data_IF_947424481537
#
_entry.id   IF_947424481537
#
_cell.length_a   1.000
_cell.length_b   1.000
_cell.length_c   1.000
_cell.angle_alpha   90.00
_cell.angle_beta   90.00
_cell.angle_gamma   90.00
#
_symmetry.space_group_name_H-M   'P 1'
#
loop_
_entity.id
_entity.type
_entity.pdbx_description
1 polymer ?
#
# COMPACT_ATOMS: atom_id res chain seq x y z
N UNK A 1 -14.98 -60.07 -40.03
CA UNK A 1 -14.89 -59.74 -39.26
C UNK A 1 -14.82 -58.02 -39.01
N UNK A 2 -16.13 -57.85 -38.55
CA UNK A 2 -16.20 -57.51 -36.88
C UNK A 2 -15.72 -55.98 -36.47
N UNK A 3 -16.10 -55.24 -36.03
CA UNK A 3 -17.19 -54.43 -35.01
C UNK A 3 -16.33 -54.73 -33.47
N UNK A 4 -16.28 -53.84 -32.46
CA UNK A 4 -17.02 -52.86 -32.65
C UNK A 4 -16.48 -51.90 -31.58
N UNK A 5 -16.66 -50.32 -31.07
CA UNK A 5 -17.10 -50.03 -30.21
C UNK A 5 -17.61 -48.49 -30.63
N UNK A 6 -18.86 -47.99 -31.43
CA UNK A 6 -19.22 -46.56 -30.92
C UNK A 6 -20.01 -45.79 -29.99
N UNK A 7 -19.43 -45.13 -29.57
CA UNK A 7 -20.34 -44.12 -28.21
C UNK A 7 -20.94 -42.96 -28.99
N UNK A 8 -22.11 -43.17 -29.65
CA UNK A 8 -22.57 -42.22 -29.69
C UNK A 8 -22.30 -40.84 -28.38
N UNK A 9 -22.00 -39.87 -28.78
CA UNK A 9 -22.63 -38.79 -27.95
C UNK A 9 -23.70 -38.18 -29.22
N UNK A 10 -24.96 -38.25 -28.51
CA UNK A 10 -26.20 -37.25 -29.32
C UNK A 10 -25.98 -36.07 -30.06
N UNK A 11 -25.83 -35.34 -31.21
CA UNK A 11 -26.14 -34.38 -31.71
C UNK A 11 -27.30 -33.89 -30.46
N UNK A 12 -26.59 -32.65 -30.28
CA UNK A 12 -27.23 -32.00 -29.20
C UNK A 12 -28.53 -31.07 -29.73
N UNK A 13 -29.61 -31.80 -29.63
CA UNK A 13 -30.82 -31.14 -30.22
C UNK A 13 -30.49 -28.80 -30.19
N UNK A 14 -31.28 -29.06 -31.29
CA UNK A 14 -31.61 -27.13 -31.85
C UNK A 14 -32.06 -26.51 -30.20
N UNK A 15 -32.85 -27.17 -29.75
CA UNK A 15 -32.77 -26.31 -28.21
C UNK A 15 -32.07 -26.30 -27.27
N UNK A 16 -31.52 -27.69 -27.30
CA UNK A 16 -30.28 -28.20 -26.05
C UNK A 16 -29.56 -27.07 -26.32
N UNK A 17 -28.71 -26.99 -28.02
CA UNK A 17 -27.49 -26.34 -28.31
C UNK A 17 -28.14 -24.68 -28.24
N UNK A 18 -29.33 -24.19 -28.58
CA UNK A 18 -29.69 -22.71 -27.81
C UNK A 18 -29.56 -22.53 -25.83
N UNK A 19 -30.20 -23.86 -25.62
CA UNK A 19 -30.15 -23.38 -24.17
C UNK A 19 -28.80 -23.22 -23.58
N UNK A 20 -27.74 -24.30 -24.57
CA UNK A 20 -26.12 -24.25 -24.33
C UNK A 20 -25.52 -22.68 -24.48
N UNK A 21 -26.06 -22.42 -25.53
CA UNK A 21 -25.47 -20.78 -26.20
C UNK A 21 -26.32 -20.29 -24.88
N UNK A 22 -27.44 -20.04 -24.48
CA UNK A 22 -27.91 -19.09 -23.76
C UNK A 22 -27.31 -19.14 -22.32
N UNK A 23 -26.85 -20.56 -21.53
CA UNK A 23 -26.71 -20.81 -20.37
C UNK A 23 -24.77 -20.27 -20.60
N UNK A 24 -24.45 -20.48 -21.68
CA UNK A 24 -23.28 -20.37 -22.41
C UNK A 24 -22.82 -18.37 -21.99
N UNK A 25 -23.96 -17.54 -22.79
CA UNK A 25 -24.11 -16.39 -22.62
C UNK A 25 -24.88 -15.73 -21.55
N UNK A 26 -25.41 -16.23 -20.56
CA UNK A 26 -25.64 -15.96 -19.15
C UNK A 26 -24.61 -16.05 -18.38
N UNK A 27 -23.28 -17.43 -18.65
CA UNK A 27 -22.61 -17.38 -17.91
C UNK A 27 -21.32 -16.26 -17.67
N UNK A 28 -21.35 -15.80 -20.00
CA UNK A 28 -20.83 -14.96 -20.38
C UNK A 28 -20.73 -13.58 -19.58
N UNK A 29 -22.46 -13.02 -19.04
CA UNK A 29 -22.75 -12.16 -18.89
C UNK A 29 -22.64 -11.50 -17.28
N UNK A 30 -21.91 -12.28 -16.75
CA UNK A 30 -21.59 -12.72 -15.40
C UNK A 30 -20.21 -12.93 -15.24
N UNK A 31 -19.64 -13.28 -16.70
CA UNK A 31 -17.87 -13.58 -17.05
C UNK A 31 -17.84 -12.23 -18.13
N UNK A 32 -18.11 -11.07 -17.71
CA UNK A 32 -17.78 -9.99 -18.89
C UNK A 32 -16.04 -10.11 -18.84
N UNK A 33 -15.30 -9.62 -20.14
CA UNK A 33 -14.54 -8.76 -19.67
C UNK A 33 -14.80 -7.76 -18.94
N UNK A 34 -14.26 -7.04 -18.16
CA UNK A 34 -14.67 -6.09 -17.60
C UNK A 34 -14.98 -6.39 -15.89
N UNK A 35 -16.24 -7.18 -15.74
CA UNK A 35 -16.62 -8.06 -14.88
C UNK A 35 -15.68 -8.94 -13.91
N UNK A 36 -14.68 -9.32 -14.83
CA UNK A 36 -13.43 -10.20 -13.69
C UNK A 36 -11.85 -9.39 -13.63
N UNK A 37 -12.15 -7.83 -14.01
CA UNK A 37 -11.36 -7.09 -13.04
C UNK A 37 -11.62 -6.41 -12.18
N UNK A 38 -13.34 -6.21 -12.14
CA UNK A 38 -14.09 -6.01 -10.45
C UNK A 38 -14.26 -7.36 -9.70
N UNK A 39 -14.09 -8.45 -9.95
CA UNK A 39 -14.08 -9.91 -9.42
C UNK A 39 -12.43 -9.57 -8.57
N UNK A 40 -11.56 -9.22 -9.61
CA UNK A 40 -10.15 -9.40 -9.04
C UNK A 40 -9.71 -8.37 -7.74
N UNK A 41 -10.69 -7.29 -8.21
CA UNK A 41 -10.52 -6.18 -6.81
C UNK A 41 -11.26 -6.53 -6.01
N UNK A 42 -12.24 -7.75 -5.88
CA UNK A 42 -13.02 -8.23 -4.76
C UNK A 42 -12.71 -9.05 -4.09
N UNK A 43 -11.31 -10.01 -4.78
CA UNK A 43 -10.22 -10.67 -4.28
C UNK A 43 -9.25 -10.08 -3.55
N UNK A 44 -8.79 -8.57 -3.94
CA UNK A 44 -7.67 -8.22 -3.02
C UNK A 44 -8.26 -7.44 -1.92
N UNK A 45 -9.54 -7.19 -1.93
CA UNK A 45 -10.26 -6.27 -0.73
C UNK A 45 -10.35 -7.05 0.49
N UNK A 46 -9.59 -8.16 0.70
CA UNK A 46 -9.09 -8.76 2.01
C UNK A 46 -10.10 -8.49 3.25
N UNK A 47 -10.37 -8.31 4.14
CA UNK A 47 -10.82 -8.04 5.38
C UNK A 47 -11.97 -6.70 5.22
N UNK A 48 -12.21 -6.16 3.91
CA UNK A 48 -12.81 -5.23 3.47
C UNK A 48 -14.04 -5.94 2.92
N UNK A 49 -13.57 -7.18 2.35
CA UNK A 49 -14.40 -7.96 1.58
C UNK A 49 -15.41 -8.82 2.77
N UNK A 50 -16.84 -8.61 3.31
CA UNK A 50 -16.88 -9.13 4.02
C UNK A 50 -17.05 -10.48 4.68
N UNK A 51 -17.48 -11.30 2.98
CA UNK A 51 -17.62 -12.69 3.34
C UNK A 51 -16.58 -13.37 2.32
N UNK A 52 -14.95 -13.04 2.28
CA UNK A 52 -13.92 -13.48 1.45
C UNK A 52 -13.67 -15.08 1.74
N UNK A 53 -13.75 -16.18 0.62
CA UNK A 53 -14.20 -17.32 -0.07
C UNK A 53 -12.39 -17.55 0.84
N UNK A 54 -11.82 -18.92 1.07
CA UNK A 54 -10.48 -19.17 1.38
C UNK A 54 -9.51 -19.26 -0.17
N UNK A 55 -9.94 -19.06 -0.90
CA UNK A 55 -9.35 -19.14 -2.41
C UNK A 55 -8.90 -17.77 -2.70
N UNK A 56 -9.98 -17.08 -2.05
CA UNK A 56 -9.94 -15.20 -2.84
C UNK A 56 -8.89 -14.86 -1.61
N UNK A 57 -8.87 -15.73 -0.44
CA UNK A 57 -7.27 -14.98 0.47
C UNK A 57 -5.99 -15.58 0.14
N UNK A 58 -6.15 -16.50 -0.35
CA UNK A 58 -4.93 -17.03 -1.10
C UNK A 58 -4.32 -16.36 -2.30
N UNK A 59 -5.38 -16.49 -3.31
CA UNK A 59 -4.95 -15.65 -4.74
C UNK A 59 -4.94 -13.97 -3.56
N UNK A 60 -5.19 -13.63 -2.90
CA UNK A 60 -5.20 -12.20 -2.63
C UNK A 60 -3.92 -12.03 -1.87
N UNK A 61 -3.41 -13.01 -1.08
CA UNK A 61 -1.77 -12.90 -0.37
C UNK A 61 -0.63 -13.20 -1.40
N UNK A 62 -1.09 -14.46 -2.37
CA UNK A 62 0.42 -14.57 -3.36
C UNK A 62 0.07 -13.18 -4.52
N UNK A 63 -0.46 -12.88 -4.96
CA UNK A 63 -0.99 -11.68 -5.73
C UNK A 63 0.29 -10.25 -5.08
N UNK A 64 -0.49 -10.26 -4.08
CA UNK A 64 0.66 -8.77 -3.30
C UNK A 64 1.67 -9.06 -2.86
N UNK A 65 2.20 -10.00 -3.11
CA UNK A 65 4.05 -9.89 -3.19
C UNK A 65 4.36 -9.49 -4.36
N UNK A 66 3.76 -8.45 -4.72
CA UNK A 66 4.69 -8.02 -6.12
C UNK A 66 5.96 -7.09 -5.20
N UNK A 67 7.28 -7.48 -6.07
CA UNK A 67 8.68 -6.67 -5.40
C UNK A 67 8.70 -5.47 -6.04
N UNK A 68 9.01 -4.12 -4.88
CA UNK A 68 9.10 -2.93 -5.04
C UNK A 68 7.99 -2.42 -4.98
N UNK A 69 6.35 -2.87 -4.51
CA UNK A 69 5.59 -2.05 -4.47
C UNK A 69 5.16 -2.66 -2.35
N UNK A 70 5.48 -1.55 -1.43
CA UNK A 70 5.79 -1.33 0.07
C UNK A 70 4.39 -2.05 0.32
N UNK A 71 3.51 -2.17 -0.11
CA UNK A 71 2.42 -2.86 0.93
C UNK A 71 1.86 -3.07 0.01
N UNK A 72 0.62 -4.05 0.46
CA UNK A 72 -0.25 -4.65 -0.26
C UNK A 72 -1.40 -3.45 -0.51
N UNK A 73 -1.07 -2.48 0.12
CA UNK A 73 -2.43 -0.90 -0.23
C UNK A 73 -2.08 -0.88 -1.61
N UNK A 74 -0.61 -0.94 -2.40
CA UNK A 74 -0.09 -0.57 -3.31
C UNK A 74 -0.30 -1.28 -4.19
N UNK A 75 -0.18 -2.87 -4.50
CA UNK A 75 -1.11 -3.59 -5.57
C UNK A 75 -2.51 -3.28 -5.42
N UNK A 76 -3.34 -3.06 -4.29
CA UNK A 76 -4.95 -2.53 -4.50
C UNK A 76 -4.59 -1.41 -4.95
N UNK A 77 -4.10 -0.56 -5.01
CA UNK A 77 -4.17 1.12 -5.56
C UNK A 77 -4.40 1.03 -6.89
N UNK A 78 -2.76 -0.21 -7.33
CA UNK A 78 -3.34 -0.68 -9.18
C UNK A 78 -4.15 -1.45 -9.80
N UNK A 79 -4.46 -1.93 -8.66
CA UNK A 79 -5.84 -2.88 -8.97
C UNK A 79 -7.26 -2.36 -9.38
N UNK A 80 -7.41 -1.19 -8.14
CA UNK A 80 -8.58 0.02 -8.43
C UNK A 80 -8.77 0.50 -9.46
N UNK A 81 -7.45 0.72 -9.81
CA UNK A 81 -6.88 1.84 -11.04
C UNK A 81 -7.77 0.90 -12.53
N UNK A 82 -6.76 -0.19 -12.24
CA UNK A 82 -6.99 -0.68 -13.50
C UNK A 82 -8.89 -1.54 -13.78
N UNK A 83 -8.96 -1.76 -12.45
CA UNK A 83 -10.30 -2.30 -12.76
C UNK A 83 -11.74 -1.19 -13.21
N UNK A 84 -11.17 0.26 -12.58
CA UNK A 84 -11.66 1.40 -13.25
C UNK A 84 -11.32 1.36 -14.96
N UNK A 85 -10.27 1.30 -15.14
CA UNK A 85 -9.75 1.70 -16.46
C UNK A 85 -10.71 0.65 -17.46
N UNK A 86 -10.30 -0.12 -17.23
CA UNK A 86 -11.56 -1.51 -17.69
C UNK A 86 -12.71 -1.03 -18.01
N UNK A 87 -13.56 -0.23 -16.86
CA UNK A 87 -14.75 0.14 -17.12
C UNK A 87 -15.05 1.07 -18.33
N UNK A 88 -13.83 2.11 -18.57
CA UNK A 88 -13.86 3.20 -19.77
C UNK A 88 -12.41 2.89 -20.63
N UNK A 89 -11.86 2.19 -20.81
CA UNK A 89 -10.50 2.47 -21.27
C UNK A 89 -10.01 3.07 -22.29
N UNK A 90 -10.33 4.32 -22.79
CA UNK A 90 -10.31 5.36 -23.81
C UNK A 90 -10.50 6.48 -22.45
N UNK A 91 -10.46 6.55 -21.47
CA UNK A 91 -10.61 7.82 -20.73
C UNK A 91 -9.24 7.62 -20.10
N UNK A 92 -8.34 8.54 -20.80
CA UNK A 92 -6.71 9.27 -20.59
C UNK A 92 -6.79 9.73 -18.69
N UNK A 93 -7.94 10.32 -18.01
CA UNK A 93 -7.76 10.61 -17.20
C UNK A 93 -7.62 9.57 -15.73
N UNK A 94 -8.38 8.78 -16.36
CA UNK A 94 -8.02 7.11 -15.64
C UNK A 94 -6.56 6.81 -15.75
N UNK A 95 -6.51 6.50 -17.08
CA UNK A 95 -4.84 6.31 -16.93
C UNK A 95 -3.46 7.44 -16.15
N UNK A 96 -3.67 8.15 -16.36
CA UNK A 96 -3.59 9.41 -15.48
C UNK A 96 -3.63 9.51 -13.84
N UNK A 97 -4.62 8.80 -13.32
CA UNK A 97 -4.98 8.17 -12.11
C UNK A 97 -4.11 7.03 -11.63
N UNK A 98 -4.00 6.27 -12.95
CA UNK A 98 -3.03 5.18 -12.59
C UNK A 98 -1.00 5.40 -12.99
N UNK A 99 -1.21 6.35 -13.94
CA UNK A 99 0.15 6.99 -13.87
C UNK A 99 1.08 7.83 -12.50
N UNK A 100 -0.11 8.37 -11.94
CA UNK A 100 0.32 9.20 -10.66
C UNK A 100 0.18 8.12 -9.69
N UNK A 101 -0.20 6.96 -9.85
CA UNK A 101 -0.68 5.52 -8.34
C UNK A 101 1.39 5.36 -9.09
N UNK A 102 1.71 4.94 -9.70
CA UNK A 102 2.75 4.50 -10.45
C UNK A 102 4.29 5.45 -10.48
N UNK A 103 4.03 6.49 -10.24
CA UNK A 103 5.18 7.38 -9.91
C UNK A 103 5.30 7.20 -8.38
N UNK A 104 4.25 6.82 -7.38
CA UNK A 104 4.60 6.71 -5.85
C UNK A 104 5.32 5.18 -5.66
N UNK A 105 5.59 4.43 -6.65
CA UNK A 105 6.53 3.32 -6.42
C UNK A 105 7.88 3.30 -7.32
N UNK A 106 8.59 4.81 -7.64
CA UNK A 106 9.25 4.98 -8.63
C UNK A 106 10.54 5.44 -7.16
N UNK A 107 11.40 4.83 -7.00
CA UNK A 107 12.21 5.27 -5.67
C UNK A 107 12.43 7.11 -5.46
N UNK A 108 13.03 7.54 -6.88
CA UNK A 108 13.49 9.02 -6.81
C UNK A 108 12.04 9.88 -6.64
N UNK A 109 10.93 9.48 -6.81
CA UNK A 109 9.67 10.34 -6.99
C UNK A 109 9.14 10.16 -5.98
N UNK A 110 8.84 8.82 -5.46
CA UNK A 110 7.96 8.52 -4.29
C UNK A 110 6.77 8.86 -3.69
N UNK A 111 5.92 7.99 -2.84
CA UNK A 111 4.47 8.32 -2.65
C UNK A 111 4.23 9.60 -2.26
N UNK A 112 5.42 10.61 -1.66
CA UNK A 112 4.81 12.20 -1.57
C UNK A 112 4.42 12.78 -3.07
N UNK A 113 5.39 12.68 -4.10
CA UNK A 113 4.80 13.36 -5.45
C UNK A 113 3.37 12.53 -6.15
N UNK A 114 3.05 11.31 -5.64
CA UNK A 114 1.91 10.93 -6.28
C UNK A 114 0.80 11.18 -5.24
N UNK A 115 0.82 11.37 -4.01
CA UNK A 115 0.04 12.72 -3.42
C UNK A 115 0.14 14.33 -3.41
N UNK A 116 1.20 14.78 -4.24
CA UNK A 116 0.95 16.09 -5.23
C UNK A 116 0.57 16.09 -6.08
N UNK A 117 0.59 15.09 -6.98
CA UNK A 117 -0.05 15.55 -8.53
C UNK A 117 -1.30 14.92 -8.26
N UNK A 118 -1.58 13.80 -7.32
CA UNK A 118 -3.35 13.55 -7.47
C UNK A 118 -3.91 14.92 -6.65
N UNK A 119 -3.54 15.44 -5.76
CA UNK A 119 -4.06 16.99 -5.02
C UNK A 119 -4.08 17.69 -6.03
N UNK A 120 -3.25 18.07 -6.92
CA UNK A 120 -2.98 18.91 -7.96
C UNK A 120 -4.52 19.23 -9.40
N UNK A 121 -4.26 17.67 -9.89
CA UNK A 121 -5.27 17.27 -10.75
C UNK A 121 -6.51 17.89 -10.49
N UNK A 122 -7.23 17.18 -8.89
CA UNK A 122 -8.29 17.47 -8.77
C UNK A 122 -8.81 18.70 -8.48
N UNK A 123 -8.15 19.22 -8.28
CA UNK A 123 -8.47 20.59 -8.49
C UNK A 123 -8.59 21.58 -9.95
N UNK A 124 -6.92 21.18 -10.33
CA UNK A 124 -6.73 21.86 -11.93
C UNK A 124 -7.59 21.46 -12.36
N UNK A 125 -8.15 20.67 -12.63
CA UNK A 125 -9.57 20.30 -13.44
C UNK A 125 -10.95 21.40 -13.61
N UNK A 126 -10.49 21.74 -12.44
CA UNK A 126 -11.78 22.81 -12.20
C UNK A 126 -11.70 24.11 -13.03
N UNK A 127 -10.32 24.61 -13.66
CA UNK A 127 -10.56 25.86 -13.82
C UNK A 127 -10.51 26.96 -12.78
N UNK A 128 -10.32 27.89 -13.98
CA UNK A 128 -9.83 29.63 -12.95
C UNK A 128 -9.22 29.58 -11.64
N UNK A 129 -9.55 29.74 -11.12
CA UNK A 129 -8.57 29.88 -9.76
C UNK A 129 -8.77 28.70 -8.72
N UNK A 130 -9.82 27.64 -8.82
CA UNK A 130 -9.33 26.62 -8.19
C UNK A 130 -8.02 25.79 -9.03
N UNK A 131 -7.46 26.28 -10.26
CA UNK A 131 -6.49 25.77 -11.24
C UNK A 131 -5.01 26.53 -10.40
N UNK A 132 -5.48 27.89 -10.42
CA UNK A 132 -4.09 28.34 -9.52
C UNK A 132 -3.86 28.04 -8.31
N UNK A 133 -4.64 28.17 -7.31
CA UNK A 133 -4.83 27.32 -6.39
C UNK A 133 -4.22 25.71 -6.33
N UNK A 134 -4.71 25.08 -7.16
CA UNK A 134 -3.85 23.65 -7.52
C UNK A 134 -2.81 24.10 -7.19
N UNK A 135 -1.70 24.60 -8.93
CA UNK A 135 -0.73 24.96 -8.53
C UNK A 135 0.04 25.51 -7.75
N UNK A 136 -0.17 26.65 -6.68
CA UNK A 136 0.37 27.19 -5.75
C UNK A 136 0.37 25.96 -4.61
N UNK A 137 -0.67 25.21 -4.43
CA UNK A 137 -0.94 24.11 -3.11
C UNK A 137 0.40 23.02 -3.83
N UNK A 138 0.20 23.03 -5.23
CA UNK A 138 1.30 21.35 -5.40
C UNK A 138 2.87 21.88 -5.06
N UNK A 139 3.07 23.41 -4.88
CA UNK A 139 4.34 24.18 -4.96
C UNK A 139 4.54 23.76 -2.95
N UNK A 140 3.73 24.64 -2.87
CA UNK A 140 3.73 24.50 -1.58
C UNK A 140 4.01 23.12 -0.85
N UNK A 141 3.61 22.01 -1.08
CA UNK A 141 3.57 20.76 -0.84
C UNK A 141 5.09 20.03 -1.09
N UNK A 142 5.43 20.39 -2.00
CA UNK A 142 6.92 19.74 -2.55
C UNK A 142 7.88 20.43 -1.93
N UNK A 143 7.46 21.93 -1.47
CA UNK A 143 8.49 23.03 -0.53
C UNK A 143 8.38 22.74 1.24
N UNK A 144 7.37 21.82 1.48
CA UNK A 144 7.18 21.24 3.05
C UNK A 144 7.48 19.97 2.84
N UNK A 145 7.62 18.85 2.03
CA UNK A 145 8.41 17.83 1.73
C UNK A 145 9.85 18.00 2.17
N UNK A 146 10.66 19.10 0.99
CA UNK A 146 12.28 19.40 1.31
C UNK A 146 12.50 19.88 2.42
N UNK A 147 11.60 20.54 3.59
CA UNK A 147 11.39 21.15 4.61
C UNK A 147 11.22 20.11 5.76
N UNK A 148 10.46 19.05 5.72
CA UNK A 148 9.75 18.01 6.51
C UNK A 148 10.50 17.03 6.65
N UNK A 149 10.97 16.62 5.42
CA UNK A 149 11.21 14.96 5.09
C UNK A 149 13.04 14.85 4.65
N UNK A 150 12.96 16.57 4.68
CA UNK A 150 14.92 16.46 3.48
C UNK A 150 15.04 15.88 2.23
N UNK A 151 13.55 15.67 1.49
CA UNK A 151 13.58 15.51 -0.09
C UNK A 151 14.23 16.31 -0.54
N UNK A 152 15.10 15.61 -1.39
CA UNK A 152 16.38 16.49 -2.34
C UNK A 152 15.15 17.45 -3.71
N UNK A 153 14.38 17.67 -3.54
CA UNK A 153 13.89 18.44 -4.83
C UNK A 153 14.20 19.94 -4.60
N UNK A 154 14.67 20.59 -3.85
CA UNK A 154 15.57 21.65 -3.87
C UNK A 154 14.46 22.88 -3.82
N UNK A 155 14.52 24.15 -5.01
CA UNK A 155 13.43 24.87 -5.32
C UNK A 155 12.22 24.15 -5.91
N UNK A 156 10.73 24.30 -5.45
CA UNK A 156 10.42 23.61 -6.13
C UNK A 156 9.78 24.05 -7.76
N UNK A 157 9.98 25.53 -7.68
CA UNK A 157 9.48 25.81 -9.18
C UNK A 157 10.24 25.31 -10.53
N UNK A 158 12.19 25.57 -9.70
CA UNK A 158 12.94 25.28 -10.74
C UNK A 158 12.93 23.58 -11.22
N UNK A 159 12.49 22.87 -9.83
CA UNK A 159 12.30 21.87 -10.20
C UNK A 159 10.98 21.25 -11.27
N UNK A 160 9.72 22.05 -10.85
CA UNK A 160 8.81 21.32 -12.07
C UNK A 160 9.22 21.81 -12.77
N UNK A 161 9.77 22.92 -13.59
CA UNK A 161 10.20 23.58 -14.74
C UNK A 161 11.47 22.21 -15.25
N UNK A 162 11.97 21.33 -14.73
CA UNK A 162 13.43 21.15 -15.15
C UNK A 162 12.99 19.43 -14.88
N UNK A 163 11.77 18.58 -14.52
CA UNK A 163 11.69 17.58 -14.75
C UNK A 163 11.93 16.89 -16.17
N UNK A 164 12.55 16.28 -16.28
CA UNK A 164 12.82 15.70 -17.77
C UNK A 164 11.13 14.49 -17.75
N UNK A 165 10.47 15.01 -18.27
CA UNK A 165 9.47 14.18 -18.46
C UNK A 165 9.15 13.18 -19.41
N UNK A 166 10.41 12.63 -20.09
CA UNK A 166 10.01 12.24 -21.23
C UNK A 166 11.02 10.46 -20.17
N UNK A 167 11.85 10.69 -19.03
CA UNK A 167 12.75 10.11 -18.46
C UNK A 167 11.50 9.94 -17.68
N UNK A 168 10.90 10.50 -16.60
CA UNK A 168 9.72 10.06 -16.08
C UNK A 168 8.32 9.29 -16.67
N UNK A 169 8.08 9.54 -17.79
CA UNK A 169 7.23 8.88 -18.75
C UNK A 169 7.85 7.09 -18.92
N UNK A 170 8.69 7.13 -19.56
CA UNK A 170 9.45 5.65 -19.74
C UNK A 170 9.60 4.96 -18.27
N UNK A 171 10.18 5.64 -16.89
CA UNK A 171 10.37 4.79 -16.15
C UNK A 171 8.91 4.21 -15.49
N UNK A 172 7.65 5.23 -15.60
CA UNK A 172 6.08 4.77 -14.99
C UNK A 172 5.97 3.50 -15.91
N UNK A 173 6.25 3.89 -17.30
CA UNK A 173 6.15 2.79 -18.29
C UNK A 173 6.43 1.72 -17.68
N UNK A 174 8.15 1.36 -17.56
CA UNK A 174 8.62 0.19 -17.45
C UNK A 174 7.83 -0.25 -15.78
N UNK A 175 7.86 0.60 -14.73
CA UNK A 175 7.36 0.17 -13.41
C UNK A 175 5.81 -0.45 -13.61
N UNK A 176 5.35 0.18 -14.54
CA UNK A 176 3.59 -0.05 -14.47
C UNK A 176 4.17 -1.96 -15.17
N UNK A 177 4.88 -2.05 -16.43
CA UNK A 177 5.18 -3.34 -16.91
C UNK A 177 5.24 -4.68 -16.09
N UNK A 178 6.62 -3.88 -15.18
CA UNK A 178 6.85 -5.19 -14.20
C UNK A 178 6.17 -5.27 -13.00
N UNK A 179 5.24 -4.53 -12.73
CA UNK A 179 4.07 -4.82 -12.19
C UNK A 179 3.23 -5.86 -12.85
N UNK A 180 2.47 -5.48 -14.18
CA UNK A 180 1.84 -6.47 -14.32
C UNK A 180 2.19 -7.97 -15.14
N UNK A 181 3.12 -7.44 -15.28
CA UNK A 181 4.08 -8.80 -15.47
C UNK A 181 3.92 -9.99 -14.19
N UNK A 182 4.76 -8.93 -13.32
CA UNK A 182 4.52 -9.81 -11.97
C UNK A 182 2.93 -10.75 -11.84
N UNK A 183 1.88 -9.96 -11.62
CA UNK A 183 0.80 -10.18 -11.57
C UNK A 183 0.50 -11.32 -12.52
N UNK A 184 1.00 -11.45 -14.01
CA UNK A 184 0.93 -11.98 -14.69
C UNK A 184 1.58 -13.71 -14.48
N UNK A 185 2.75 -13.93 -13.83
CA UNK A 185 3.19 -14.69 -13.07
C UNK A 185 2.87 -15.13 -12.45
N UNK A 186 2.56 -14.61 -11.60
CA UNK A 186 2.02 -15.19 -9.70
C UNK A 186 0.45 -15.85 -10.45
N UNK A 187 -0.52 -15.47 -11.09
CA UNK A 187 -1.53 -15.88 -11.82
C UNK A 187 -1.42 -17.49 -12.33
N UNK A 188 -0.07 -17.41 -13.10
CA UNK A 188 0.62 -18.32 -13.73
C UNK A 188 0.63 -19.74 -12.79
N UNK A 189 1.82 -19.17 -11.71
CA UNK A 189 1.94 -20.00 -10.56
C UNK A 189 0.92 -21.14 -10.32
N UNK A 190 -0.10 -19.75 -9.60
CA UNK A 190 -1.34 -20.02 -9.00
C UNK A 190 -1.52 -21.60 -9.35
N UNK A 191 -2.31 -21.14 -11.16
CA UNK A 191 -2.54 -21.97 -12.22
C UNK A 191 -2.07 -23.72 -12.22
N UNK A 192 -0.33 -23.51 -12.17
CA UNK A 192 0.60 -24.75 -12.17
C UNK A 192 1.04 -24.93 -10.52
N UNK A 193 0.30 -24.68 -10.01
CA UNK A 193 0.39 -25.25 -8.57
C UNK A 193 -0.47 -26.41 -8.10
N UNK A 194 -0.70 -27.08 -7.20
CA UNK A 194 -1.59 -27.38 -6.34
C UNK A 194 -3.10 -26.80 -6.16
N UNK A 195 -2.83 -25.45 -5.76
CA UNK A 195 -3.73 -24.93 -5.54
C UNK A 195 -4.91 -24.27 -6.54
N UNK A 196 -4.27 -24.75 -7.62
CA UNK A 196 -5.22 -24.83 -9.08
C UNK A 196 -6.43 -25.93 -8.96
N UNK A 197 -6.12 -27.17 -7.81
CA UNK A 197 -7.70 -27.62 -7.47
C UNK A 197 -8.21 -27.65 -6.28
N UNK A 198 -7.70 -26.43 -5.22
CA UNK A 198 -8.03 -26.15 -3.92
C UNK A 198 -9.58 -24.78 -4.98
N UNK A 199 -8.62 -24.17 -5.84
CA UNK A 199 -9.51 -23.33 -6.27
C UNK A 199 -10.70 -23.45 -7.00
N UNK A 200 -10.50 -24.70 -7.54
CA UNK A 200 -11.68 -25.13 -8.62
C UNK A 200 -11.85 -25.02 -10.09
N UNK A 201 -12.36 -25.49 -10.95
CA UNK A 201 -12.65 -24.88 -12.40
C UNK A 201 -13.24 -23.22 -12.77
N UNK A 202 -14.22 -22.99 -11.98
CA UNK A 202 -14.69 -21.68 -11.98
C UNK A 202 -13.80 -20.43 -11.39
N UNK A 203 -12.97 -20.38 -10.27
CA UNK A 203 -11.74 -19.60 -9.98
C UNK A 203 -10.79 -19.35 -11.22
N UNK A 204 -10.18 -20.37 -11.46
CA UNK A 204 -9.68 -20.89 -12.20
C UNK A 204 -9.75 -20.01 -13.60
N UNK A 205 -11.03 -20.77 -13.82
CA UNK A 205 -11.42 -19.50 -15.38
C UNK A 205 -11.42 -17.89 -15.31
N UNK A 206 -11.87 -17.38 -13.56
CA UNK A 206 -11.54 -16.26 -13.31
C UNK A 206 -10.38 -15.63 -13.66
N UNK A 207 -9.21 -16.18 -13.02
CA UNK A 207 -7.98 -15.69 -13.05
C UNK A 207 -7.59 -16.24 -14.17
N UNK A 208 -7.74 -16.80 -15.21
CA UNK A 208 -7.23 -16.89 -16.70
C UNK A 208 -7.72 -15.61 -16.98
N UNK A 209 -9.05 -14.88 -17.20
CA UNK A 209 -9.55 -14.30 -17.97
C UNK A 209 -9.23 -13.27 -17.30
N UNK A 210 -8.80 -12.56 -16.04
CA UNK A 210 -7.58 -11.76 -15.27
C UNK A 210 -6.58 -11.56 -16.15
N UNK A 211 -5.75 -12.42 -16.30
CA UNK A 211 -4.31 -12.82 -16.57
C UNK A 211 -4.25 -11.89 -18.07
N UNK A 212 -5.60 -12.23 -19.17
CA UNK A 212 -5.87 -11.64 -20.39
C UNK A 212 -6.15 -10.04 -20.69
N UNK A 213 -7.25 -10.03 -19.34
CA UNK A 213 -7.13 -8.21 -19.48
C UNK A 213 -5.82 -7.49 -18.88
N UNK A 214 -5.26 -8.12 -17.83
CA UNK A 214 -3.76 -7.30 -17.57
C UNK A 214 -2.97 -7.55 -18.66
N UNK A 215 -2.83 -8.20 -19.41
CA UNK A 215 -1.99 -8.12 -21.17
C UNK A 215 -2.68 -7.02 -21.92
N UNK A 216 -4.21 -7.15 -22.19
CA UNK A 216 -4.76 -6.55 -22.40
C UNK A 216 -4.38 -4.60 -22.35
N UNK A 217 -4.92 -4.68 -21.00
CA UNK A 217 -4.17 -3.54 -20.48
C UNK A 217 -2.94 -2.63 -20.24
N UNK A 218 -1.75 -3.71 -20.21
CA UNK A 218 -0.45 -3.24 -20.23
C UNK A 218 -0.46 -3.18 -22.07
N UNK A 219 -0.67 -3.56 -22.86
CA UNK A 219 -0.97 -3.08 -24.07
C UNK A 219 -1.03 -2.04 -24.60
N UNK A 220 -2.35 -1.42 -23.91
CA UNK A 220 -3.18 -0.26 -23.95
C UNK A 220 -2.71 1.05 -23.18
N UNK A 221 -1.98 0.00 -21.91
CA UNK A 221 -0.96 1.38 -21.39
C UNK A 221 0.18 2.08 -21.81
N UNK A 222 0.82 1.48 -22.92
CA UNK A 222 1.81 1.88 -23.89
C UNK A 222 1.36 2.63 -24.45
N UNK A 223 0.03 2.87 -25.08
CA UNK A 223 -0.74 3.93 -25.89
C UNK A 223 -1.18 5.19 -25.10
N UNK A 224 -1.35 4.84 -23.99
CA UNK A 224 -2.45 5.98 -22.89
C UNK A 224 -1.36 6.84 -21.96
N UNK A 225 -0.37 5.95 -21.16
CA UNK A 225 0.21 6.21 -19.82
C UNK A 225 0.89 7.72 -21.02
N UNK A 226 1.93 7.62 -21.89
CA UNK A 226 2.24 8.71 -22.48
C UNK A 226 1.60 10.23 -22.94
N UNK A 227 -0.18 9.79 -23.25
CA UNK A 227 -0.67 10.87 -23.46
C UNK A 227 -1.06 11.68 -22.29
N UNK A 228 -1.46 10.61 -21.05
CA UNK A 228 -1.79 11.01 -19.32
C UNK A 228 -0.87 11.87 -19.11
N UNK A 229 0.66 11.47 -19.21
CA UNK A 229 1.46 11.84 -18.37
C UNK A 229 2.02 13.71 -19.50
N UNK A 230 2.00 13.57 -20.68
CA UNK A 230 2.04 14.67 -21.17
C UNK A 230 0.95 15.92 -21.09
N UNK A 231 -0.49 15.46 -20.77
CA UNK A 231 -1.57 16.17 -20.18
C UNK A 231 -0.94 16.50 -18.75
N UNK A 232 -0.84 15.75 -18.20
CA UNK A 232 0.05 16.52 -16.47
C UNK A 232 1.05 17.37 -17.19
N UNK A 233 2.34 17.15 -17.39
CA UNK A 233 3.37 18.39 -17.81
C UNK A 233 2.43 19.47 -18.66
N UNK A 234 1.75 19.37 -19.39
CA UNK A 234 1.18 20.26 -20.02
C UNK A 234 0.25 21.09 -19.04
N UNK A 235 -0.48 20.60 -18.35
CA UNK A 235 -1.26 21.63 -17.04
C UNK A 235 -0.60 21.79 -15.78
N UNK A 236 0.75 21.39 -16.01
CA UNK A 236 1.62 22.23 -14.48
C UNK A 236 2.14 23.44 -15.89
N UNK A 237 3.26 23.01 -17.48
CA UNK A 237 3.19 24.57 -17.68
C UNK A 237 2.90 25.50 -18.15
N UNK A 238 1.41 24.96 -17.96
CA UNK A 238 -0.04 25.63 -18.24
C UNK A 238 0.01 26.92 -17.15
N UNK A 239 -0.12 26.35 -16.03
CA UNK A 239 -0.38 27.20 -14.48
C UNK A 239 0.91 27.43 -13.84
N UNK A 240 1.73 27.02 -14.24
CA UNK A 240 3.34 27.52 -13.20
C UNK A 240 4.00 28.73 -13.57
N UNK A 241 3.63 30.00 -15.23
CA UNK A 241 4.03 30.61 -14.83
C UNK A 241 3.01 31.86 -14.60
N UNK A 242 1.74 31.49 -13.75
CA UNK A 242 0.67 32.41 -13.40
C UNK A 242 0.73 32.29 -11.67
N UNK A 243 1.51 31.90 -11.06
CA UNK A 243 1.95 31.82 -9.77
C UNK A 243 2.53 33.45 -9.70
N UNK A 244 2.31 34.03 -8.87
CA UNK A 244 2.93 35.54 -8.38
C UNK A 244 4.13 35.30 -7.87
N UNK A 245 5.02 36.52 -8.14
CA UNK A 245 6.14 36.44 -7.57
C UNK A 245 6.45 35.94 -6.34
N UNK A 246 5.82 36.29 -5.41
CA UNK A 246 5.95 36.40 -3.49
C UNK A 246 6.00 34.64 -3.09
N UNK A 247 5.16 34.15 -3.67
CA UNK A 247 4.55 32.58 -3.24
C UNK A 247 5.93 31.86 -4.38
N UNK A 248 5.86 32.58 -5.40
CA UNK A 248 7.48 31.53 -5.93
C UNK A 248 8.45 31.92 -4.71
N UNK A 249 8.95 33.07 -4.63
CA UNK A 249 10.04 33.18 -3.90
C UNK A 249 10.03 32.29 -2.33
N UNK A 250 8.89 32.52 -1.80
CA UNK A 250 8.91 31.43 -0.64
C UNK A 250 8.02 32.65 0.14
N UNK A 251 7.69 33.92 0.31
CA UNK A 251 7.06 34.66 1.17
C UNK A 251 5.84 34.10 1.98
N UNK A 252 6.36 34.46 3.52
CA UNK A 252 4.93 33.41 4.18
C UNK A 252 3.41 34.41 4.63
N UNK A 253 3.06 34.64 3.28
CA UNK A 253 1.92 35.32 3.51
C UNK A 253 0.84 34.75 4.15
N UNK A 254 0.72 34.16 5.25
CA UNK A 254 -0.46 33.77 5.78
C UNK A 254 -0.63 32.01 5.55
N UNK A 255 -0.90 31.96 6.76
CA UNK A 255 -1.27 30.28 6.69
C UNK A 255 -2.76 29.77 6.40
N UNK A 256 -2.86 30.09 4.99
CA UNK A 256 -4.31 29.56 4.66
C UNK A 256 -4.69 28.12 5.06
N UNK A 257 -5.64 28.03 6.02
CA UNK A 257 -5.47 26.79 6.67
C UNK A 257 -6.22 25.89 5.49
N UNK A 258 -5.54 24.83 4.68
CA UNK A 258 -6.27 23.60 4.41
C UNK A 258 -6.67 23.14 4.81
N UNK A 259 -8.44 23.13 4.68
CA UNK A 259 -8.95 21.85 5.13
C UNK A 259 -8.24 20.51 4.46
N UNK A 260 -7.56 19.77 5.16
CA UNK A 260 -7.09 18.71 4.20
C UNK A 260 -8.08 17.62 4.45
N UNK A 261 -8.42 17.64 2.77
CA UNK A 261 -8.87 16.36 2.27
C UNK A 261 -8.59 15.32 2.09
N UNK A 262 -8.67 14.56 3.10
CA UNK A 262 -8.58 12.84 2.85
C UNK A 262 -6.60 12.91 2.40
N UNK A 263 -6.14 13.82 3.15
CA UNK A 263 -4.73 13.16 3.04
C UNK A 263 -3.75 12.74 3.90
N UNK A 264 -4.08 12.64 4.95
CA UNK A 264 -3.82 12.22 6.30
C UNK A 264 -3.93 10.52 6.42
N UNK A 265 -3.84 9.75 6.37
CA UNK A 265 -3.67 8.18 7.09
C UNK A 265 -2.45 8.27 8.15
N UNK A 266 -2.49 8.19 9.60
CA UNK A 266 -0.78 7.58 10.17
C UNK A 266 -0.73 7.00 9.48
N UNK A 267 0.91 6.53 10.23
CA UNK A 267 1.32 5.17 9.80
C UNK A 267 0.36 4.32 10.67
N UNK A 268 -0.36 3.54 9.82
CA UNK A 268 -1.48 2.55 10.48
C UNK A 268 -0.91 1.30 11.36
N UNK A 269 -1.45 1.50 12.18
CA UNK A 269 -1.42 -0.14 12.42
C UNK A 269 -0.48 -1.06 12.16
N UNK A 270 -1.64 -1.82 10.55
CA UNK A 270 -1.05 -2.36 9.76
C UNK A 270 0.13 -1.85 8.77
N UNK A 271 0.39 -1.03 8.62
CA UNK A 271 2.06 -0.68 7.88
C UNK A 271 2.88 -1.08 8.90
N UNK A 272 2.53 -0.56 10.18
CA UNK A 272 3.66 -1.14 11.36
C UNK A 272 3.99 -2.56 11.49
N UNK A 273 2.29 -3.48 11.19
CA UNK A 273 2.78 -4.71 11.04
C UNK A 273 3.49 -5.31 9.94
N UNK A 274 2.69 -4.70 8.80
CA UNK A 274 3.47 -5.13 7.20
C UNK A 274 4.67 -4.89 7.49
N UNK A 275 5.53 -3.87 7.66
CA UNK A 275 6.82 -3.69 8.07
C UNK A 275 8.00 -4.65 9.04
N UNK A 276 6.92 -5.18 10.39
CA UNK A 276 7.37 -6.15 11.04
C UNK A 276 7.06 -7.47 10.19
N UNK A 277 6.58 -7.80 9.28
CA UNK A 277 6.73 -9.34 8.53
C UNK A 277 7.07 -8.86 7.83
N UNK A 278 7.84 -8.22 7.04
CA UNK A 278 9.31 -8.22 6.08
C UNK A 278 10.24 -8.35 6.88
N UNK A 279 10.19 -8.11 8.07
CA UNK A 279 11.54 -8.58 8.95
C UNK A 279 11.86 -10.10 9.15
N UNK A 280 10.25 -10.76 9.78
CA UNK A 280 10.08 -12.22 9.41
C UNK A 280 10.54 -12.61 8.47
N UNK A 281 10.15 -12.08 6.90
CA UNK A 281 10.79 -12.51 5.56
C UNK A 281 11.87 -12.78 5.66
N UNK A 282 12.51 -11.34 5.49
CA UNK A 282 14.06 -11.38 5.22
C UNK A 282 14.84 -12.50 6.78
N UNK A 283 14.28 -12.34 7.64
CA UNK A 283 15.27 -13.35 8.35
C UNK A 283 15.42 -14.96 8.19
N UNK A 284 13.85 -15.41 7.09
CA UNK A 284 13.79 -16.70 7.26
C UNK A 284 14.82 -16.65 5.52
N UNK A 285 14.77 -15.68 4.35
CA UNK A 285 15.72 -15.15 3.32
C UNK A 285 16.96 -15.63 3.63
N UNK A 286 17.62 -14.56 4.43
CA UNK A 286 18.67 -14.43 5.12
C UNK A 286 19.43 -16.39 5.87
N UNK A 287 18.58 -16.66 6.12
CA UNK A 287 18.53 -18.53 6.84
C UNK A 287 18.52 -19.10 5.93
N UNK A 288 18.07 -19.26 4.54
CA UNK A 288 17.97 -19.49 3.52
C UNK A 288 19.69 -19.61 2.55
N UNK A 289 19.72 -17.98 2.60
CA UNK A 289 21.25 -17.89 2.29
C UNK A 289 22.62 -18.31 3.13
N UNK A 290 22.12 -19.02 4.33
CA UNK A 290 23.49 -19.83 4.82
C UNK A 290 24.10 -18.36 5.73
N UNK A 291 23.17 -17.50 6.10
CA UNK A 291 23.85 -16.82 7.20
C UNK A 291 23.78 -17.30 8.95
N UNK A 292 24.34 -16.79 9.34
CA UNK A 292 24.66 -17.11 11.02
C UNK A 292 23.29 -16.58 11.95
N UNK A 293 23.16 -16.82 12.55
CA UNK A 293 21.83 -16.76 13.19
C UNK A 293 22.33 -15.22 13.99
N UNK A 294 23.35 -15.15 14.22
CA UNK A 294 24.25 -13.88 15.28
C UNK A 294 24.12 -12.65 14.21
N UNK A 295 24.20 -12.91 12.71
CA UNK A 295 24.56 -11.73 11.37
C UNK A 295 22.56 -11.10 11.26
N UNK A 296 21.50 -12.77 11.74
CA UNK A 296 20.46 -12.32 11.22
C UNK A 296 19.67 -11.62 12.58
N UNK A 297 20.06 -11.98 13.91
CA UNK A 297 19.45 -11.57 14.88
C UNK A 297 19.73 -9.86 14.90
N UNK A 298 21.17 -9.30 14.52
CA UNK A 298 22.03 -7.87 14.36
C UNK A 298 20.78 -7.35 13.44
N UNK A 299 20.82 -7.62 12.24
CA UNK A 299 20.18 -7.59 11.00
C UNK A 299 18.77 -6.97 11.62
N UNK A 300 18.01 -7.94 12.29
CA UNK A 300 16.55 -7.94 12.52
C UNK A 300 16.24 -7.00 13.94
N UNK A 301 17.02 -6.80 14.80
CA UNK A 301 16.65 -5.84 15.41
C UNK A 301 17.19 -4.45 14.96
N UNK A 302 18.30 -4.31 14.51
CA UNK A 302 18.69 -2.79 13.96
C UNK A 302 17.24 -2.37 12.96
N UNK A 303 17.04 -2.92 12.45
CA UNK A 303 15.17 -2.99 11.20
C UNK A 303 14.40 -2.39 12.19
N UNK A 304 13.97 -3.86 13.38
CA UNK A 304 13.20 -3.29 14.16
C UNK A 304 13.01 -2.07 14.81
N UNK A 305 14.22 -1.45 15.27
CA UNK A 305 14.51 -0.15 15.59
C UNK A 305 14.49 0.75 14.78
N UNK A 306 14.64 1.17 13.21
CA UNK A 306 14.62 1.93 12.19
C UNK A 306 13.29 2.03 12.18
N UNK A 307 11.70 0.94 11.98
CA UNK A 307 10.68 0.84 11.74
C UNK A 307 9.95 1.13 13.01
N UNK A 308 10.37 1.52 14.15
CA UNK A 308 9.63 1.89 15.64
C UNK A 308 9.93 3.00 15.49
N UNK A 309 11.27 4.00 15.30
CA UNK A 309 11.73 5.15 14.91
C UNK A 309 10.97 5.96 14.41
N UNK A 310 10.44 5.19 13.16
CA UNK A 310 9.97 6.08 12.17
C UNK A 310 8.42 6.21 12.58
N UNK A 311 7.72 4.89 13.13
CA UNK A 311 6.38 5.04 13.41
C UNK A 311 6.29 5.77 14.69
N UNK A 312 6.89 6.42 15.44
CA UNK A 312 6.95 7.71 16.46
C UNK A 312 6.93 8.63 15.91
N UNK A 313 7.58 8.98 14.58
CA UNK A 313 7.76 10.43 14.08
C UNK A 313 6.52 10.62 12.85
N UNK A 314 5.25 9.84 13.35
CA UNK A 314 4.23 9.43 12.37
C UNK A 314 2.87 9.62 13.36
N UNK A 315 3.02 9.42 14.20
CA UNK A 315 1.96 9.18 15.21
C UNK A 315 2.08 10.35 16.38
N UNK A 316 0.50 10.64 16.76
CA UNK A 316 -0.41 11.71 17.44
C UNK A 316 0.54 12.02 18.62
N UNK A 317 1.53 13.05 19.09
CA UNK A 317 2.29 13.01 20.50
C UNK A 317 1.69 12.58 21.17
N UNK A 318 -0.27 13.23 21.62
CA UNK A 318 -0.60 12.70 22.78
C UNK A 318 -0.68 10.95 22.88
N UNK A 319 -0.81 10.42 22.02
CA UNK A 319 -0.58 9.20 21.87
C UNK A 319 0.46 8.52 21.80
N UNK A 320 1.59 8.97 21.12
CA UNK A 320 2.94 8.63 21.81
C UNK A 320 3.32 8.92 23.22
N UNK A 321 2.89 9.89 23.98
CA UNK A 321 2.71 9.94 25.26
C UNK A 321 2.68 9.16 26.21
N UNK A 322 0.94 8.28 25.53
CA UNK A 322 0.74 7.00 26.26
C UNK A 322 1.34 5.68 26.19
N UNK A 323 2.06 5.83 24.68
CA UNK A 323 2.75 4.57 24.63
C UNK A 323 3.72 4.35 25.17
N UNK A 324 4.73 5.74 25.33
CA UNK A 324 5.94 6.40 25.77
C UNK A 324 5.79 5.53 27.46
N UNK A 325 5.16 6.27 27.98
CA UNK A 325 4.80 5.91 29.65
C UNK A 325 4.44 4.30 29.61
N UNK A 326 3.03 3.58 28.77
CA UNK A 326 3.23 1.99 29.13
C UNK A 326 4.40 1.37 28.78
N UNK A 327 5.14 1.38 27.52
CA UNK A 327 6.70 0.72 27.35
C UNK A 327 7.50 1.32 28.25
N UNK A 328 7.79 2.68 29.08
CA UNK A 328 8.47 2.69 30.35
C UNK A 328 8.43 1.95 31.34
N UNK A 329 6.80 2.02 31.98
CA UNK A 329 6.37 0.87 32.85
C UNK A 329 6.95 -0.80 32.40
N UNK A 330 6.36 -1.27 31.32
CA UNK A 330 6.64 -2.58 30.91
C UNK A 330 8.13 -2.77 31.04
N UNK A 331 9.04 -2.05 30.48
CA UNK A 331 10.49 -2.35 29.87
C UNK A 331 11.42 -1.18 30.06
N UNK A 332 11.35 -0.82 31.31
CA UNK A 332 12.23 0.24 31.61
C UNK A 332 12.75 1.44 31.06
N UNK A 333 11.99 1.16 29.89
CA UNK A 333 12.25 1.96 28.84
C UNK A 333 11.41 2.72 27.22
N UNK A 334 11.01 3.93 27.60
CA UNK A 334 10.09 4.38 26.17
C UNK A 334 9.92 3.70 25.22
N UNK A 335 11.01 2.84 24.62
CA UNK A 335 10.61 2.75 22.98
C UNK A 335 10.21 1.08 23.12
N UNK A 336 10.10 0.59 24.54
CA UNK A 336 9.81 -0.98 23.98
C UNK A 336 11.16 -1.82 25.02
N UNK A 337 11.33 -2.83 25.00
CA UNK A 337 12.63 -3.74 25.33
C UNK A 337 13.60 -2.98 24.88
N UNK A 338 14.59 -2.83 25.78
CA UNK A 338 16.04 -2.58 25.18
C UNK A 338 17.05 -3.30 24.91
N UNK A 339 16.69 -4.14 23.84
CA UNK A 339 18.07 -5.17 23.49
C UNK A 339 19.13 -4.85 23.53
N UNK A 340 20.38 -5.47 24.61
CA UNK A 340 21.38 -5.15 24.37
C UNK A 340 22.46 -6.47 24.01
N UNK A 341 23.46 -6.34 23.70
CA UNK A 341 24.41 -7.41 23.67
C UNK A 341 25.30 -7.84 25.18
N UNK A 342 25.29 -9.33 25.27
CA UNK A 342 25.84 -9.63 26.28
C UNK A 342 27.58 -10.28 26.43
N UNK A 343 28.12 -10.33 27.24
CA UNK A 343 29.18 -10.82 26.99
C UNK A 343 29.98 -12.32 26.54
N UNK A 344 28.67 -12.76 27.19
CA UNK A 344 28.01 -14.41 26.63
C UNK A 344 27.37 -14.66 25.58
N UNK A 345 27.44 -13.47 24.53
CA UNK A 345 26.69 -13.66 22.94
C UNK A 345 25.51 -13.28 23.32
N UNK A 346 24.63 -13.25 24.05
CA UNK A 346 22.88 -13.11 24.40
C UNK A 346 22.68 -12.15 23.96
N UNK A 347 21.57 -12.02 24.03
CA UNK A 347 20.46 -10.18 24.23
C UNK A 347 20.55 -10.11 25.53
N UNK A 348 19.94 -8.88 26.03
CA UNK A 348 19.35 -8.62 27.35
C UNK A 348 18.63 -7.73 27.34
N UNK A 349 17.51 -7.55 27.79
CA UNK A 349 16.59 -6.42 27.94
C UNK A 349 15.96 -6.72 29.49
N UNK A 350 15.27 -5.84 29.79
CA UNK A 350 14.49 -5.84 31.21
C UNK A 350 13.49 -5.56 30.79
N UNK A 351 11.98 -6.29 31.63
CA UNK A 351 11.12 -6.22 31.62
C UNK A 351 10.32 -6.11 33.46
N UNK A 352 9.47 -5.54 33.43
CA UNK A 352 8.62 -5.64 35.10
C UNK A 352 8.15 -6.93 35.87
N UNK A 353 8.26 -7.24 36.65
CA UNK A 353 8.32 -8.32 37.51
C UNK A 353 6.66 -8.07 37.34
N UNK A 354 5.61 -9.42 37.04
CA UNK A 354 4.17 -9.27 37.34
C UNK A 354 3.78 -9.19 39.00
N UNK A 355 2.83 -8.29 38.96
CA UNK A 355 2.56 -7.70 40.79
C UNK A 355 3.75 -6.67 41.36
N UNK A 356 4.84 -6.24 40.83
CA UNK A 356 5.85 -5.49 41.50
C UNK A 356 6.68 -4.29 40.67
N UNK A 357 7.45 -3.08 41.52
CA UNK A 357 7.77 -1.95 40.48
C UNK A 357 8.95 -2.45 40.41
N UNK A 358 9.63 -3.53 40.40
CA UNK A 358 10.69 -4.20 40.17
C UNK A 358 11.01 -4.72 38.75
N UNK A 359 12.13 -4.13 38.56
CA UNK A 359 12.37 -4.80 36.76
C UNK A 359 13.38 -6.31 36.92
N UNK A 360 13.18 -7.19 36.26
CA UNK A 360 14.22 -8.39 35.96
C UNK A 360 14.68 -7.83 34.33
N UNK A 361 15.83 -8.66 34.73
CA UNK A 361 16.80 -8.76 33.03
C UNK A 361 16.45 -10.48 32.60
N UNK A 362 15.87 -9.96 31.87
CA UNK A 362 15.59 -11.59 30.66
C UNK A 362 16.96 -11.69 29.97
N UNK A 363 16.77 -12.58 29.24
CA UNK A 363 17.79 -13.33 28.19
C UNK A 363 16.92 -13.84 27.26
N UNK A 364 17.92 -13.28 26.09
CA UNK A 364 17.25 -14.41 24.28
C UNK A 364 18.97 -14.54 23.57
N UNK A 365 18.55 -15.94 23.05
CA UNK A 365 19.41 -16.19 22.14
C UNK A 365 18.99 -15.38 20.89
N UNK A 366 20.23 -15.30 19.78
CA UNK A 366 20.11 -15.18 18.09
C UNK A 366 18.89 -15.34 17.74
N UNK A 367 18.50 -16.73 17.89
CA UNK A 367 17.52 -16.99 16.76
C UNK A 367 16.06 -16.64 17.54
N UNK A 368 16.02 -16.73 19.16
CA UNK A 368 14.83 -16.09 19.85
C UNK A 368 14.51 -14.38 19.41
N UNK A 369 15.89 -13.68 18.84
CA UNK A 369 15.42 -12.75 18.23
C UNK A 369 15.25 -12.39 17.20
N UNK A 370 15.78 -13.08 15.89
CA UNK A 370 15.29 -13.23 14.64
C UNK A 370 13.74 -14.00 14.24
N UNK A 371 13.47 -14.99 15.07
CA UNK A 371 12.46 -15.46 15.56
C UNK A 371 11.26 -14.44 15.83
N UNK A 372 11.39 -13.31 16.88
CA UNK A 372 10.24 -12.92 17.39
C UNK A 372 10.62 -11.19 16.56
N UNK A 373 11.21 -11.10 15.49
CA UNK A 373 11.17 -9.88 14.76
C UNK A 373 9.74 -10.04 14.55
N UNK A 374 10.11 -10.90 13.29
CA UNK A 374 8.20 -10.96 12.30
C UNK A 374 7.31 -9.77 13.12
N UNK A 375 6.94 -10.66 14.57
CA UNK A 375 5.77 -9.88 15.50
C UNK A 375 5.81 -8.49 15.94
N UNK A 376 5.01 -7.91 15.11
CA UNK A 376 4.68 -6.75 15.67
C UNK A 376 4.35 -6.40 17.51
N UNK A 377 3.96 -7.24 18.03
CA UNK A 377 3.49 -7.04 19.74
C UNK A 377 2.15 -6.15 19.33
N UNK A 378 2.36 -5.31 20.83
CA UNK A 378 1.35 -4.61 21.03
C UNK A 378 0.38 -4.72 20.88
N UNK A 379 -0.60 -5.80 20.19
CA UNK A 379 -1.93 -6.60 20.38
C UNK A 379 -2.61 -5.91 21.80
N UNK A 380 -2.29 -5.81 22.52
CA UNK A 380 -2.59 -5.40 24.30
C UNK A 380 -2.96 -4.09 23.61
N UNK A 381 -2.72 -3.39 22.86
CA UNK A 381 -3.32 -2.13 22.70
C UNK A 381 -4.55 -1.63 22.01
N UNK A 382 -5.22 -0.92 22.52
CA UNK A 382 -6.82 -0.25 22.64
C UNK A 382 -7.12 0.70 21.10
N UNK A 383 -5.96 -0.02 19.91
CA UNK A 383 -6.08 0.38 18.69
C UNK A 383 -7.62 0.72 17.84
N UNK A 384 -8.53 0.73 18.39
CA UNK A 384 -10.10 1.15 17.42
C UNK A 384 -10.02 2.66 18.24
N UNK A 385 -9.40 3.00 20.17
CA UNK A 385 -9.86 4.13 20.55
C UNK A 385 -8.90 5.13 19.82
N UNK A 386 -7.20 4.28 19.80
CA UNK A 386 -6.84 5.37 18.93
C UNK A 386 -7.22 5.95 17.39
N UNK A 387 -7.60 4.70 17.22
CA UNK A 387 -8.37 5.28 15.10
C UNK A 387 -9.74 6.53 15.83
N UNK A 388 -10.56 6.14 16.69
CA UNK A 388 -11.76 7.55 17.19
C UNK A 388 -10.72 8.52 17.54
N UNK A 389 -9.78 8.17 18.39
CA UNK A 389 -8.85 9.49 19.10
C UNK A 389 -8.70 10.41 17.33
N UNK A 390 -8.23 10.14 16.91
CA UNK A 390 -7.53 10.64 15.62
C UNK A 390 -8.56 11.11 15.06
N UNK A 391 -9.71 10.43 15.09
CA UNK A 391 -10.81 11.09 13.85
C UNK A 391 -11.13 12.36 14.70
N UNK A 392 -11.32 12.34 15.86
CA UNK A 392 -12.01 13.06 16.77
C UNK A 392 -10.97 14.70 16.61
N UNK A 393 -10.01 14.69 16.81
CA UNK A 393 -8.83 15.27 16.73
C UNK A 393 -9.44 16.08 15.37
N UNK A 394 -9.36 15.31 13.88
CA UNK A 394 -9.57 15.77 12.51
C UNK A 394 -10.82 16.31 12.49
N UNK A 395 -11.82 16.22 12.98
CA UNK A 395 -13.41 16.59 13.11
C UNK A 395 -13.13 18.05 14.11
N UNK A 396 -12.14 18.47 14.61
CA UNK A 396 -11.79 19.47 15.83
C UNK A 396 -12.71 19.23 17.43
N UNK A 397 -12.92 17.73 17.28
CA UNK A 397 -14.03 17.42 18.54
C UNK A 397 -12.55 17.14 19.59
N UNK A 398 -12.21 18.23 20.28
CA UNK A 398 -11.86 18.52 21.14
C UNK A 398 -12.30 17.81 22.40
N UNK A 399 -13.24 17.68 22.81
CA UNK A 399 -13.99 17.07 24.13
C UNK A 399 -13.98 15.27 23.46
N UNK A 400 -14.42 14.88 22.38
CA UNK A 400 -14.29 13.53 22.36
C UNK A 400 -13.01 13.19 22.71
N UNK A 401 -12.03 13.75 22.18
CA UNK A 401 -10.72 13.45 21.67
C UNK A 401 -9.92 13.63 23.27
N UNK A 402 -10.75 14.69 24.27
CA UNK A 402 -9.68 14.22 25.41
C UNK A 402 -10.61 13.04 26.29
N UNK A 403 -11.47 12.58 26.19
CA UNK A 403 -12.38 11.50 26.99
C UNK A 403 -11.80 10.48 26.07
N UNK A 404 -11.34 10.05 24.90
CA UNK A 404 -10.97 9.36 24.35
C UNK A 404 -9.22 8.82 24.56
N UNK A 405 -8.92 9.91 24.83
CA UNK A 405 -7.48 9.60 26.13
C UNK A 405 -7.34 9.28 27.54
N UNK A 406 -8.47 9.42 27.69
CA UNK A 406 -8.49 9.06 28.78
C UNK A 406 -9.11 7.30 28.95
N UNK A 407 -9.74 6.94 27.89
CA UNK A 407 -10.38 5.90 28.31
C UNK A 407 -8.98 4.72 27.91
N UNK A 408 -8.36 5.40 26.47
CA UNK A 408 -6.96 4.69 25.80
C UNK A 408 -6.02 4.29 27.09
N UNK A 409 -5.57 5.36 27.75
CA UNK A 409 -5.25 5.61 29.08
C UNK A 409 -5.52 4.27 30.25
N UNK A 410 -6.38 4.96 30.63
CA UNK A 410 -7.25 3.28 31.25
C UNK A 410 -7.10 1.88 30.79
N UNK A 411 -7.32 2.06 29.63
CA UNK A 411 -6.69 0.57 29.30
C UNK A 411 -5.11 0.23 29.43
N UNK A 412 -4.66 0.78 29.30
CA UNK A 412 -3.41 1.01 29.16
C UNK A 412 -2.80 0.65 30.92
N UNK A 413 -3.38 0.74 31.85
CA UNK A 413 -3.27 0.57 32.98
C UNK A 413 -2.29 1.59 33.74
N UNK A 414 -2.07 2.99 33.35
CA UNK A 414 -1.48 4.14 33.10
C UNK A 414 -2.54 5.71 34.42
#
# INVERSE_FOLDING_TARGET
MADSYSFFTPALTPERKSQLEAEYNAAHAELSITGSMKWFWGVLQGDFNENPTMGQIIVGTIITLVPGLDTAGDVRDVIANLAQISDSPEDTMKWLALAITVIGFIPEFGSMLKGAFKGFIKNARKGGDAAIEAIKTLVAKIRAANKKLGVGYGDPIKYLKNIDWDALTKEVLNKFKEILHTMQLKIKDISNSALSRVLGKNKMAQLKLVSKQLAQLEAKGFDQIPKAMKYLRNKINELLPKIDPEVAKGAAGKETVIKNTKADLPLTRAQYEIKSKQIGEDVASMRKAGKSEREIAEYAEAKRRAIQKEARQNTDPEIMELISARNKDRYNHPDGPDFKRTTDGRWSYEKKRKGSKKYDTYYKTDKEIADAAGNSGGGDFAWDLVLEFTRAKRANDLARAKVLKEEIRKKLGL
#
